data_IF_628350224053
#
_entry.id   IF_628350224053
#
_cell.length_a   1.000
_cell.length_b   1.000
_cell.length_c   1.000
_cell.angle_alpha   90.00
_cell.angle_beta   90.00
_cell.angle_gamma   90.00
#
_symmetry.space_group_name_H-M   'P 1'
#
loop_
_entity.id
_entity.type
_entity.pdbx_description
1 polymer ?
#
# COMPACT_ATOMS: atom_id res chain seq x y z
N UNK A 1 15.33 17.16 -4.70
CA UNK A 1 14.94 15.67 -5.44
C UNK A 1 13.34 15.29 -5.05
N UNK A 2 13.61 14.63 -3.49
CA UNK A 2 12.50 14.18 -3.40
C UNK A 2 10.97 15.01 -3.18
N UNK A 3 11.27 16.22 -2.90
CA UNK A 3 9.95 17.01 -2.55
C UNK A 3 9.56 17.44 -3.64
N UNK A 4 10.62 17.57 -4.80
CA UNK A 4 10.24 18.05 -6.24
C UNK A 4 9.23 17.12 -6.99
N UNK A 5 9.62 15.43 -6.80
CA UNK A 5 9.16 14.17 -7.10
C UNK A 5 7.72 14.74 -6.72
N UNK A 6 7.35 14.73 -5.66
CA UNK A 6 5.97 14.57 -4.50
C UNK A 6 5.21 15.80 -5.13
N UNK A 7 5.33 16.73 -5.49
CA UNK A 7 4.75 18.06 -5.31
C UNK A 7 4.55 17.74 -7.72
N UNK A 8 5.50 17.48 -7.90
CA UNK A 8 5.21 17.41 -9.62
C UNK A 8 3.93 17.35 -10.17
N UNK A 9 2.99 16.11 -9.86
CA UNK A 9 1.62 15.90 -10.13
C UNK A 9 0.97 17.22 -9.79
N UNK A 10 1.34 18.25 -8.77
CA UNK A 10 0.43 19.83 -8.88
C UNK A 10 0.61 20.87 -10.47
N UNK A 11 1.50 20.28 -10.72
CA UNK A 11 2.09 21.04 -12.14
C UNK A 11 1.50 20.30 -13.07
N UNK A 12 1.93 19.13 -13.33
CA UNK A 12 2.11 18.01 -14.47
C UNK A 12 0.89 17.89 -14.74
N UNK A 13 0.15 17.32 -13.63
CA UNK A 13 -1.63 16.71 -13.91
C UNK A 13 -2.16 17.80 -14.72
N UNK A 14 -2.53 18.97 -14.34
CA UNK A 14 -3.13 19.97 -14.72
C UNK A 14 -3.08 20.02 -16.34
N UNK A 15 -1.50 20.34 -16.65
CA UNK A 15 -1.30 20.21 -18.09
C UNK A 15 -0.99 19.47 -18.84
N UNK A 16 -1.28 17.95 -18.76
CA UNK A 16 -1.24 16.46 -19.31
C UNK A 16 -2.79 16.85 -19.84
N UNK A 17 -3.89 17.43 -18.44
CA UNK A 17 -5.23 17.66 -18.63
C UNK A 17 -6.02 18.32 -19.72
N UNK A 18 -5.02 19.95 -19.30
CA UNK A 18 -5.30 20.81 -20.61
C UNK A 18 -4.86 19.89 -22.11
N UNK A 19 -4.33 19.41 -22.13
CA UNK A 19 -3.53 18.87 -23.61
C UNK A 19 -4.54 17.86 -23.68
N UNK A 20 -5.03 17.17 -22.97
CA UNK A 20 -6.30 16.25 -24.08
C UNK A 20 -5.19 15.00 -23.28
N UNK A 21 -4.04 14.89 -22.82
CA UNK A 21 -3.16 13.60 -22.67
C UNK A 21 -3.54 12.83 -21.14
N UNK A 22 -3.86 11.48 -21.66
CA UNK A 22 -3.62 10.81 -20.46
C UNK A 22 -2.57 9.80 -20.62
N UNK A 23 -1.77 9.79 -19.53
CA UNK A 23 -0.80 9.10 -19.78
C UNK A 23 -1.16 7.47 -19.41
N UNK A 24 -1.88 7.12 -18.98
CA UNK A 24 -2.56 6.24 -18.81
C UNK A 24 -3.28 5.37 -20.13
N UNK A 25 -4.33 6.11 -21.13
CA UNK A 25 -4.90 5.44 -21.80
C UNK A 25 -4.43 4.17 -23.13
N UNK A 26 -2.51 4.39 -23.18
CA UNK A 26 -2.24 3.29 -23.86
C UNK A 26 -2.63 1.70 -23.24
N UNK A 27 -2.42 2.11 -21.74
CA UNK A 27 -2.44 0.88 -21.11
C UNK A 27 -3.54 0.43 -20.96
N UNK A 28 -4.87 1.13 -20.74
CA UNK A 28 -6.15 0.83 -20.81
C UNK A 28 -6.48 0.07 -22.32
N UNK A 29 -6.19 0.68 -23.28
CA UNK A 29 -6.50 0.01 -24.85
C UNK A 29 -5.50 -1.23 -24.73
N UNK A 30 -4.37 -1.68 -24.55
CA UNK A 30 -3.66 -2.88 -24.32
C UNK A 30 -4.84 -3.90 -23.66
N UNK A 31 -4.90 -3.37 -22.45
CA UNK A 31 -5.53 -3.88 -21.15
C UNK A 31 -6.98 -4.45 -21.43
N UNK A 32 -7.81 -3.77 -22.36
CA UNK A 32 -8.98 -3.72 -23.06
C UNK A 32 -8.69 -4.97 -23.71
N UNK A 33 -8.21 -4.82 -25.13
CA UNK A 33 -7.73 -5.53 -26.21
C UNK A 33 -7.45 -7.23 -25.43
N UNK A 34 -6.82 -7.67 -24.68
CA UNK A 34 -6.94 -8.58 -23.98
C UNK A 34 -7.77 -9.40 -23.38
N UNK A 35 -8.63 -8.48 -22.85
CA UNK A 35 -9.77 -8.66 -22.33
C UNK A 35 -10.86 -9.34 -22.97
N UNK A 36 -11.03 -8.49 -23.80
CA UNK A 36 -11.96 -8.39 -24.94
C UNK A 36 -11.70 -10.00 -26.11
N UNK A 37 -10.16 -9.77 -26.19
CA UNK A 37 -10.11 -11.07 -26.95
C UNK A 37 -10.03 -12.76 -26.28
N UNK A 38 -10.57 -12.22 -25.35
CA UNK A 38 -10.44 -13.71 -24.41
C UNK A 38 -11.80 -13.90 -23.53
N UNK A 39 -12.58 -13.02 -24.67
CA UNK A 39 -14.31 -13.35 -24.46
C UNK A 39 -14.94 -12.96 -23.09
N UNK A 40 -13.76 -11.89 -21.83
CA UNK A 40 -14.49 -11.72 -20.65
C UNK A 40 -15.33 -10.26 -21.28
N UNK A 41 -16.34 -10.00 -20.71
CA UNK A 41 -17.04 -8.53 -20.39
C UNK A 41 -16.87 -7.90 -19.11
N UNK A 42 -15.90 -6.73 -19.02
CA UNK A 42 -15.68 -6.44 -17.44
C UNK A 42 -16.90 -5.99 -17.15
N UNK A 43 -17.31 -6.69 -16.20
CA UNK A 43 -18.39 -6.55 -14.69
C UNK A 43 -17.11 -5.73 -13.79
N UNK A 44 -18.54 -5.61 -12.75
CA UNK A 44 -18.03 -4.80 -11.50
C UNK A 44 -17.33 -5.53 -10.93
N UNK A 45 -16.02 -4.80 -9.74
CA UNK A 45 -14.76 -5.78 -9.23
C UNK A 45 -15.87 -6.54 -8.32
N UNK A 46 -16.68 -6.61 -7.78
CA UNK A 46 -17.29 -7.28 -7.02
C UNK A 46 -17.96 -8.98 -8.07
N UNK A 47 -18.11 -8.37 -8.66
CA UNK A 47 -18.49 -9.75 -10.05
C UNK A 47 -17.32 -10.40 -10.22
N UNK A 48 -16.17 -9.74 -10.52
CA UNK A 48 -15.08 -10.50 -10.85
C UNK A 48 -14.46 -11.48 -9.79
N UNK A 49 -14.68 -10.99 -8.42
CA UNK A 49 -14.04 -11.81 -7.23
C UNK A 49 -14.83 -12.72 -6.98
N UNK A 50 -16.31 -12.79 -7.17
CA UNK A 50 -16.94 -13.95 -7.37
C UNK A 50 -17.05 -14.76 -7.65
N UNK A 51 -16.12 -15.47 -9.30
CA UNK A 51 -16.31 -15.91 -10.11
C UNK A 51 -15.62 -17.14 -9.50
N UNK A 52 -15.77 -18.40 -9.37
CA UNK A 52 -15.36 -19.29 -8.93
C UNK A 52 -14.11 -20.19 -9.85
N UNK A 53 -14.09 -19.55 -11.20
CA UNK A 53 -12.88 -20.60 -11.80
C UNK A 53 -11.59 -19.65 -11.94
N UNK A 54 -10.56 -20.73 -11.64
CA UNK A 54 -9.27 -19.39 -11.85
C UNK A 54 -8.80 -19.13 -13.28
N UNK A 55 -9.65 -19.82 -14.58
CA UNK A 55 -9.12 -18.89 -15.62
C UNK A 55 -9.51 -17.58 -15.57
N UNK A 56 -10.88 -17.56 -15.31
CA UNK A 56 -11.05 -16.01 -15.22
C UNK A 56 -10.24 -14.83 -14.58
N UNK A 57 -9.81 -15.73 -13.36
CA UNK A 57 -9.02 -14.54 -12.59
C UNK A 57 -7.32 -14.23 -12.74
N UNK A 58 -6.77 -15.25 -13.57
CA UNK A 58 -5.95 -16.08 -13.92
C UNK A 58 -6.08 -14.40 -15.86
N UNK A 59 -6.95 -14.48 -15.84
CA UNK A 59 -7.54 -13.41 -17.13
C UNK A 59 -7.08 -12.21 -16.69
N UNK A 60 -7.99 -12.26 -15.29
CA UNK A 60 -8.02 -10.42 -14.91
C UNK A 60 -6.70 -10.27 -14.64
N UNK A 61 -5.59 -11.36 -14.17
CA UNK A 61 -4.12 -10.58 -13.54
C UNK A 61 -3.40 -10.46 -15.13
N UNK A 62 -3.82 -10.86 -15.72
CA UNK A 62 -3.05 -10.58 -17.20
C UNK A 62 -3.60 -9.14 -18.04
N UNK A 63 -4.74 -8.75 -17.96
CA UNK A 63 -5.46 -7.60 -18.75
C UNK A 63 -5.04 -6.43 -17.46
N UNK A 64 -5.60 -6.91 -16.31
CA UNK A 64 -5.47 -6.31 -15.41
C UNK A 64 -4.34 -4.95 -14.60
N UNK A 65 -3.17 -6.01 -15.28
CA UNK A 65 -2.14 -5.86 -14.69
C UNK A 65 -1.96 -4.49 -15.88
N UNK A 66 -2.30 -4.38 -17.25
CA UNK A 66 -1.88 -3.56 -18.27
C UNK A 66 -2.72 -1.80 -17.30
N UNK A 67 -4.08 -1.78 -16.80
CA UNK A 67 -4.86 -1.56 -16.69
C UNK A 67 -4.35 -0.76 -15.04
N UNK A 68 -3.75 -1.60 -14.38
CA UNK A 68 -2.94 -1.16 -13.01
C UNK A 68 -1.99 -0.16 -13.41
N UNK A 69 -0.83 -0.27 -14.55
CA UNK A 69 0.20 0.47 -15.08
C UNK A 69 -0.35 1.87 -15.41
N UNK A 70 -1.98 1.85 -15.97
CA UNK A 70 -2.29 2.91 -16.83
C UNK A 70 -2.47 3.76 -15.03
N UNK A 71 -3.30 3.15 -14.28
CA UNK A 71 -3.57 4.19 -13.20
C UNK A 71 -2.65 4.37 -12.57
N UNK A 72 -1.65 4.03 -12.75
CA UNK A 72 -0.20 4.22 -11.72
C UNK A 72 0.66 5.52 -12.44
N UNK A 73 0.15 5.55 -13.80
CA UNK A 73 0.73 6.93 -14.63
C UNK A 73 -0.22 7.87 -14.22
N UNK A 74 -1.62 7.48 -14.62
CA UNK A 74 -2.75 8.38 -14.57
C UNK A 74 -2.40 9.10 -13.25
N UNK A 75 -3.02 8.65 -12.17
CA UNK A 75 -2.74 9.05 -10.24
C UNK A 75 -1.30 9.02 -10.46
N UNK A 76 -0.52 9.60 -11.01
CA UNK A 76 1.10 10.07 -11.11
C UNK A 76 1.86 9.36 -9.79
N UNK A 77 1.56 8.24 -9.47
CA UNK A 77 1.87 7.29 -8.19
C UNK A 77 3.60 7.12 -8.48
N UNK A 78 4.27 6.65 -9.85
CA UNK A 78 5.56 6.72 -9.67
C UNK A 78 6.31 7.75 -9.15
N UNK A 79 6.11 9.02 -9.29
CA UNK A 79 7.07 9.94 -9.14
C UNK A 79 6.95 10.21 -7.45
N UNK A 80 5.38 10.07 -7.12
CA UNK A 80 4.91 10.13 -5.20
C UNK A 80 5.73 9.22 -4.81
N UNK A 81 5.61 7.77 -5.49
CA UNK A 81 6.18 7.02 -4.74
C UNK A 81 7.15 6.86 -4.38
N UNK A 82 8.32 7.35 -5.63
CA UNK A 82 9.57 7.34 -5.93
C UNK A 82 10.00 8.82 -4.57
N UNK A 83 8.92 10.42 -4.59
CA UNK A 83 10.10 10.43 -3.28
C UNK A 83 9.79 10.27 -2.31
N UNK A 84 8.55 9.50 -2.14
CA UNK A 84 8.45 8.57 -0.43
C UNK A 84 9.49 7.91 0.17
N UNK A 85 10.12 7.38 -1.06
CA UNK A 85 11.47 6.01 -0.88
C UNK A 85 12.29 6.71 -0.64
N UNK A 86 12.89 8.26 -1.51
CA UNK A 86 14.21 8.91 -1.34
C UNK A 86 13.72 9.31 0.48
N UNK A 87 12.73 9.99 0.72
CA UNK A 87 12.35 10.67 2.35
C UNK A 87 12.80 9.26 3.06
N UNK A 88 11.89 8.67 2.97
CA UNK A 88 12.25 7.17 3.34
C UNK A 88 13.78 6.73 3.73
N UNK A 89 14.09 6.83 2.80
CA UNK A 89 15.97 6.71 2.61
C UNK A 89 16.75 6.92 3.55
N UNK A 90 16.43 8.57 3.71
CA UNK A 90 17.03 9.94 4.17
C UNK A 90 16.78 9.55 6.08
N UNK A 91 15.55 9.23 6.12
CA UNK A 91 15.28 8.89 7.16
C UNK A 91 15.58 7.65 7.84
N UNK A 92 15.80 6.79 7.39
CA UNK A 92 16.11 5.08 7.48
C UNK A 92 17.79 5.42 7.81
N UNK A 93 18.95 6.13 7.01
CA UNK A 93 20.18 6.68 6.93
C UNK A 93 20.28 7.18 8.99
N UNK A 94 19.14 8.01 8.88
CA UNK A 94 19.37 8.72 10.10
C UNK A 94 18.95 7.93 11.51
N UNK A 95 18.40 6.25 11.22
CA UNK A 95 17.55 5.92 12.02
C UNK A 95 18.85 4.65 12.67
N UNK A 96 19.43 4.24 11.30
CA UNK A 96 20.46 3.59 11.58
C UNK A 96 21.97 4.16 12.15
N UNK A 97 22.21 5.14 12.14
CA UNK A 97 23.04 6.42 12.93
C UNK A 97 22.48 6.75 14.60
N UNK A 98 20.95 6.30 14.95
CA UNK A 98 20.69 6.48 16.05
C UNK A 98 20.60 7.93 16.13
N UNK A 99 20.18 8.97 15.45
CA UNK A 99 19.99 10.33 15.21
C UNK A 99 18.55 10.55 15.79
N UNK A 100 17.72 9.62 14.30
CA UNK A 100 16.18 9.89 14.04
C UNK A 100 15.59 9.68 15.70
N UNK A 101 15.55 8.99 16.21
CA UNK A 101 14.56 8.72 17.72
C UNK A 101 14.85 9.34 18.48
N UNK A 102 15.93 9.64 19.12
CA UNK A 102 16.56 10.80 19.39
C UNK A 102 16.04 12.38 19.40
N UNK A 103 16.11 12.35 18.36
CA UNK A 103 15.03 13.61 18.29
C UNK A 103 13.79 14.16 17.87
N UNK A 104 13.72 14.09 19.15
CA UNK A 104 11.73 13.94 19.45
C UNK A 104 11.66 15.39 19.21
N UNK A 105 12.45 16.42 19.35
CA UNK A 105 11.69 18.08 18.60
C UNK A 105 11.45 17.87 17.22
N UNK A 106 12.09 17.05 16.16
CA UNK A 106 11.75 16.54 15.04
C UNK A 106 10.75 15.96 15.02
N UNK A 107 10.30 14.60 15.64
CA UNK A 107 9.28 13.84 15.71
C UNK A 107 7.73 14.56 15.96
N UNK A 108 7.84 15.47 16.92
CA UNK A 108 6.55 16.33 17.58
C UNK A 108 6.28 17.25 16.27
N UNK A 109 7.42 17.95 15.23
CA UNK A 109 7.08 19.22 14.69
C UNK A 109 6.55 17.79 13.52
N UNK A 110 7.09 16.74 13.01
CA UNK A 110 6.69 16.05 12.41
C UNK A 110 5.29 15.32 12.40
N UNK A 111 4.92 15.35 13.72
CA UNK A 111 3.49 15.47 14.03
C UNK A 111 2.32 16.17 13.94
N UNK A 112 2.72 17.58 14.68
CA UNK A 112 2.09 18.35 14.40
C UNK A 112 1.64 19.22 13.30
N UNK A 113 2.60 19.57 12.63
CA UNK A 113 2.66 19.50 10.81
C UNK A 113 2.04 18.82 10.02
N UNK A 114 2.48 17.35 10.27
CA UNK A 114 1.33 16.63 9.39
C UNK A 114 -0.30 16.32 10.00
N UNK A 115 -0.15 16.80 10.73
CA UNK A 115 -1.76 16.55 11.33
C UNK A 115 -1.96 17.48 10.95
N UNK A 116 -1.66 18.68 11.59
CA UNK A 116 -2.17 20.18 10.96
C UNK A 116 -2.55 20.21 9.27
N UNK A 117 -1.55 19.79 8.04
CA UNK A 117 -2.08 19.88 7.06
C UNK A 117 -2.72 18.27 6.84
N UNK A 118 -2.05 17.42 6.98
CA UNK A 118 -2.58 16.45 6.74
C UNK A 118 -3.85 15.76 7.24
N UNK A 119 -4.65 16.03 8.08
CA UNK A 119 -6.00 15.74 8.50
C UNK A 119 -7.29 16.43 7.91
N UNK A 120 -7.14 17.87 7.71
CA UNK A 120 -7.98 19.00 7.26
C UNK A 120 -7.74 18.14 5.57
N UNK A 121 -6.70 18.28 4.86
CA UNK A 121 -6.45 18.05 3.28
C UNK A 121 -7.30 16.18 2.89
N UNK A 122 -6.71 15.47 3.94
CA UNK A 122 -7.30 14.25 3.55
C UNK A 122 -9.18 14.38 4.04
N UNK A 123 -9.64 14.85 4.98
CA UNK A 123 -10.79 15.35 5.01
C UNK A 123 -11.02 15.76 3.59
N UNK A 124 -10.65 16.72 3.38
CA UNK A 124 -11.24 18.13 2.22
C UNK A 124 -10.97 16.62 0.78
N UNK A 125 -10.23 15.94 0.78
CA UNK A 125 -10.15 14.82 -0.34
C UNK A 125 -11.65 13.52 -0.17
N UNK A 126 -11.69 13.30 1.46
CA UNK A 126 -12.92 11.98 1.20
C UNK A 126 -14.35 12.81 1.26
N UNK A 127 -14.51 14.18 1.32
CA UNK A 127 -15.56 14.64 1.54
C UNK A 127 -16.06 15.32 0.14
N UNK A 128 -14.79 15.34 -0.97
CA UNK A 128 -14.91 16.44 -2.17
C UNK A 128 -14.90 15.52 -3.53
N UNK A 129 -15.44 15.61 -4.06
CA UNK A 129 -16.03 15.27 -5.55
C UNK A 129 -14.54 15.33 -6.24
N UNK A 130 -13.34 15.70 -5.92
CA UNK A 130 -12.27 16.19 -6.72
C UNK A 130 -11.41 14.99 -7.53
N UNK A 131 -11.97 13.51 -7.32
CA UNK A 131 -11.54 12.07 -7.82
C UNK A 131 -10.10 12.22 -7.16
N UNK A 132 -8.95 11.29 -8.02
CA UNK A 132 -7.91 10.51 -7.02
C UNK A 132 -6.81 11.39 -7.54
N UNK A 133 -7.14 12.39 -8.22
CA UNK A 133 -6.12 13.56 -9.11
C UNK A 133 -5.92 14.68 -8.46
N UNK A 134 -7.17 15.09 -7.78
CA UNK A 134 -7.08 16.24 -7.04
C UNK A 134 -5.64 16.63 -6.36
N UNK A 135 -5.35 18.11 -6.23
CA UNK A 135 -3.85 18.06 -4.66
C UNK A 135 -3.97 17.94 -3.88
N UNK A 136 -5.41 17.53 -3.35
CA UNK A 136 -5.76 17.48 -2.04
C UNK A 136 -5.17 15.91 -1.87
N UNK A 137 -5.29 15.15 -2.30
CA UNK A 137 -4.64 13.74 -2.28
C UNK A 137 -2.91 13.60 -1.63
N UNK A 138 -2.48 14.25 -2.62
CA UNK A 138 -1.35 14.34 -1.72
C UNK A 138 -0.71 15.14 -0.86
N UNK A 139 -1.66 16.23 -0.84
CA UNK A 139 -1.38 17.14 0.54
C UNK A 139 -1.31 16.63 1.59
N UNK A 140 -2.51 15.82 1.59
CA UNK A 140 -3.46 15.29 2.93
C UNK A 140 -2.60 14.18 3.14
N UNK A 141 -2.43 12.74 2.35
CA UNK A 141 -2.31 11.67 2.68
C UNK A 141 -0.67 11.76 3.37
N UNK A 142 0.35 12.16 2.25
CA UNK A 142 1.66 12.02 3.02
C UNK A 142 2.03 12.66 4.18
N UNK A 143 1.54 13.66 4.93
CA UNK A 143 1.80 14.53 5.31
C UNK A 143 1.44 13.54 6.77
N UNK A 144 -0.19 13.24 6.64
CA UNK A 144 -1.15 12.38 7.48
C UNK A 144 0.01 11.20 7.68
N UNK A 145 0.58 10.09 6.99
CA UNK A 145 1.25 9.39 6.79
C UNK A 145 2.50 9.62 7.97
N UNK A 146 3.33 10.54 7.74
CA UNK A 146 4.78 10.69 8.43
C UNK A 146 4.55 11.22 9.64
N UNK A 147 2.74 11.98 9.99
CA UNK A 147 2.19 11.78 11.36
C UNK A 147 1.96 10.53 11.88
N UNK A 148 1.34 9.81 11.70
CA UNK A 148 1.25 8.38 12.44
C UNK A 148 2.64 7.96 12.13
N UNK A 149 3.70 7.68 11.53
CA UNK A 149 4.78 7.69 11.73
C UNK A 149 5.70 8.12 12.85
N UNK A 150 5.47 9.20 13.07
CA UNK A 150 6.42 10.16 14.09
C UNK A 150 5.31 9.50 15.74
N UNK A 151 4.25 9.56 15.40
CA UNK A 151 2.98 9.23 16.62
C UNK A 151 3.62 8.12 17.01
N UNK A 152 3.51 6.94 16.33
CA UNK A 152 4.22 5.77 16.71
C UNK A 152 6.08 5.56 17.09
N UNK A 153 6.42 6.58 16.16
CA UNK A 153 7.88 6.55 17.34
C UNK A 153 7.83 6.90 18.81
N UNK A 154 7.44 8.18 18.56
CA UNK A 154 7.08 9.15 20.12
C UNK A 154 6.89 7.81 21.16
N UNK A 155 5.67 6.77 20.87
CA UNK A 155 4.71 6.25 21.58
C UNK A 155 5.64 5.00 21.90
N UNK A 156 6.45 4.39 20.95
CA UNK A 156 7.27 3.21 21.05
C UNK A 156 7.77 3.08 22.50
N UNK A 157 8.55 4.25 22.54
CA UNK A 157 9.34 3.81 23.83
C UNK A 157 8.42 3.72 25.11
N UNK A 158 7.53 4.02 25.01
CA UNK A 158 6.22 4.72 26.27
C UNK A 158 5.12 3.35 26.38
N UNK A 159 4.82 2.96 25.35
CA UNK A 159 3.56 2.11 25.65
C UNK A 159 4.66 0.67 24.88
N UNK A 160 4.44 0.07 26.12
CA UNK A 160 4.71 -1.49 26.20
C UNK A 160 3.89 -2.94 25.26
N UNK A 161 2.35 -2.19 25.16
CA UNK A 161 1.20 -2.98 24.26
C UNK A 161 2.00 -3.04 22.66
N UNK A 162 2.51 -1.88 22.52
CA UNK A 162 3.49 -1.50 20.87
C UNK A 162 4.23 -2.63 20.51
N UNK A 163 5.10 -3.33 21.96
CA UNK A 163 6.27 -4.39 21.42
C UNK A 163 5.20 -5.76 20.85
N UNK A 164 3.85 -5.92 21.02
CA UNK A 164 3.15 -6.76 20.00
C UNK A 164 3.51 -6.72 18.48
N UNK A 165 3.81 -5.58 17.91
CA UNK A 165 3.86 -5.66 16.24
C UNK A 165 5.22 -5.73 16.11
N UNK A 166 6.41 -6.45 17.34
CA UNK A 166 8.02 -6.54 17.03
C UNK A 166 8.10 -7.53 15.98
N UNK A 167 7.46 -8.29 16.42
CA UNK A 167 7.50 -9.78 15.94
C UNK A 167 6.68 -9.85 14.05
N UNK A 168 5.43 -9.56 14.14
CA UNK A 168 4.95 -9.12 12.66
C UNK A 168 5.74 -8.28 11.91
N UNK A 169 6.56 -7.38 11.96
CA UNK A 169 7.22 -6.19 12.04
C UNK A 169 8.54 -6.75 11.18
N UNK A 170 9.04 -7.75 11.50
CA UNK A 170 10.26 -8.39 11.34
C UNK A 170 10.13 -9.48 9.94
N UNK A 171 8.54 -9.53 10.06
CA UNK A 171 8.01 -10.75 8.71
C UNK A 171 7.19 -9.85 8.00
N UNK A 172 7.46 -8.40 7.74
CA UNK A 172 6.35 -7.70 6.92
C UNK A 172 6.17 -8.58 5.33
N UNK A 173 7.50 -8.78 4.71
CA UNK A 173 6.89 -9.51 3.39
C UNK A 173 6.07 -11.05 3.41
N UNK A 174 6.54 -11.64 4.79
CA UNK A 174 5.91 -13.09 4.78
C UNK A 174 4.34 -12.88 4.98
N UNK A 175 4.05 -11.73 5.88
CA UNK A 175 3.04 -11.22 6.71
C UNK A 175 2.11 -11.09 5.45
N UNK A 176 2.64 -9.94 4.67
CA UNK A 176 2.06 -9.24 3.35
C UNK A 176 1.45 -10.34 2.27
N UNK A 177 2.25 -11.24 2.36
CA UNK A 177 1.79 -12.49 1.02
C UNK A 177 0.87 -13.25 1.78
N UNK A 178 1.01 -13.11 3.41
CA UNK A 178 -0.01 -14.68 3.66
C UNK A 178 -1.32 -13.66 3.88
N UNK A 179 -1.49 -12.33 3.96
CA UNK A 179 -2.42 -11.96 4.39
C UNK A 179 -3.27 -11.92 2.73
N UNK A 180 -2.29 -11.38 1.63
CA UNK A 180 -3.11 -11.68 -0.10
C UNK A 180 -3.67 -13.04 0.20
N UNK A 181 -3.07 -14.21 0.19
CA UNK A 181 -3.32 -15.35 0.08
C UNK A 181 -4.46 -15.81 1.05
N UNK A 182 -4.51 -15.24 2.13
CA UNK A 182 -5.49 -15.50 3.02
C UNK A 182 -6.79 -14.64 2.61
N UNK A 183 -6.90 -14.02 2.19
CA UNK A 183 -7.75 -12.83 1.46
C UNK A 183 -8.49 -13.39 0.28
N UNK A 184 -8.09 -14.25 -0.98
CA UNK A 184 -8.20 -14.74 -1.64
C UNK A 184 -8.60 -15.67 -1.31
N UNK A 185 -8.47 -16.89 -0.03
CA UNK A 185 -8.75 -17.68 0.02
C UNK A 185 -10.05 -18.01 0.72
N UNK A 186 -10.82 -16.46 1.72
CA UNK A 186 -11.74 -16.11 2.32
C UNK A 186 -12.65 -15.69 1.23
N UNK A 187 -12.43 -14.17 0.26
CA UNK A 187 -12.95 -13.66 -0.31
C UNK A 187 -13.48 -14.23 -1.77
N UNK A 188 -12.56 -14.76 -2.44
CA UNK A 188 -12.40 -14.62 -3.74
C UNK A 188 -13.28 -15.89 -3.80
N UNK A 189 -14.30 -16.04 -4.74
CA UNK A 189 -15.08 -17.01 -5.81
C UNK A 189 -14.10 -18.61 -5.60
N UNK A 190 -13.49 -18.62 -6.02
CA UNK A 190 -12.14 -19.69 -6.04
C UNK A 190 -11.68 -20.31 -4.70
N UNK A 191 -11.78 -19.73 -3.42
CA UNK A 191 -12.04 -19.77 -2.13
C UNK A 191 -13.51 -20.18 -1.74
N UNK A 192 -13.21 -19.22 0.08
CA UNK A 192 -14.87 -19.52 0.40
C UNK A 192 -15.85 -18.51 -0.20
N UNK A 193 -16.07 -17.93 -1.29
CA UNK A 193 -16.72 -16.63 -2.01
C UNK A 193 -17.44 -15.76 -0.68
N UNK A 194 -16.87 -15.33 0.20
CA UNK A 194 -17.60 -14.13 1.26
C UNK A 194 -17.79 -12.88 0.67
N UNK A 195 -17.14 -12.50 -0.57
CA UNK A 195 -17.31 -11.45 -1.30
C UNK A 195 -18.55 -10.85 -1.60
N UNK A 196 -19.04 -10.02 -0.58
CA UNK A 196 -20.27 -9.02 -1.06
C UNK A 196 -21.35 -9.75 -0.39
N UNK A 197 -20.84 -10.77 0.22
CA UNK A 197 -21.86 -11.61 1.70
C UNK A 197 -22.28 -10.63 2.80
N UNK A 198 -21.15 -9.90 3.02
CA UNK A 198 -21.18 -9.45 4.35
C UNK A 198 -21.00 -7.69 4.66
N UNK A 199 -21.71 -7.16 5.38
CA UNK A 199 -21.52 -5.23 5.88
C UNK A 199 -20.21 -5.36 6.13
N UNK A 200 -19.58 -4.04 5.75
CA UNK A 200 -18.49 -3.67 6.12
C UNK A 200 -17.38 -3.88 7.34
N UNK A 201 -18.44 -3.66 8.73
CA UNK A 201 -17.67 -4.35 10.41
C UNK A 201 -17.69 -5.17 9.90
N UNK A 202 -18.04 -6.34 8.86
CA UNK A 202 -17.82 -7.83 9.27
C UNK A 202 -15.97 -7.91 8.49
N UNK A 203 -15.92 -7.41 7.78
CA UNK A 203 -14.52 -7.42 6.88
C UNK A 203 -13.48 -6.75 8.43
N UNK A 204 -13.52 -6.02 9.27
CA UNK A 204 -12.61 -5.90 9.90
C UNK A 204 -12.90 -6.51 11.20
N UNK A 205 -14.09 -7.71 11.56
CA UNK A 205 -13.70 -8.85 12.22
C UNK A 205 -12.43 -9.50 11.41
N UNK A 206 -12.90 -10.43 10.53
CA UNK A 206 -12.19 -10.97 9.51
C UNK A 206 -10.84 -10.60 9.58
N UNK A 207 -10.29 -9.11 8.99
CA UNK A 207 -9.16 -8.30 9.06
C UNK A 207 -8.35 -8.77 10.88
N UNK A 208 -9.11 -8.44 11.91
CA UNK A 208 -8.49 -8.52 12.74
C UNK A 208 -8.08 -10.05 13.04
N UNK A 209 -8.93 -10.73 12.92
CA UNK A 209 -8.93 -12.51 12.65
C UNK A 209 -7.42 -12.72 12.43
N UNK A 210 -7.16 -12.18 10.99
CA UNK A 210 -6.22 -12.58 10.12
C UNK A 210 -4.67 -12.37 10.79
N UNK A 211 -5.09 -11.00 11.22
CA UNK A 211 -3.80 -10.55 11.72
C UNK A 211 -3.27 -10.84 13.09
N UNK A 212 -4.28 -11.33 13.91
CA UNK A 212 -4.16 -12.07 15.13
C UNK A 212 -3.47 -13.37 15.10
N UNK A 213 -3.84 -13.92 13.93
CA UNK A 213 -3.30 -14.89 13.31
C UNK A 213 -1.78 -14.63 13.46
N UNK A 214 -1.48 -13.99 12.47
CA UNK A 214 -0.15 -13.39 11.89
C UNK A 214 0.84 -12.77 13.01
N UNK A 215 0.25 -12.08 14.09
CA UNK A 215 0.99 -11.72 15.17
C UNK A 215 1.38 -12.78 15.92
N UNK A 216 0.94 -14.02 16.14
CA UNK A 216 1.18 -15.10 17.10
C UNK A 216 2.01 -16.62 16.05
N UNK A 217 1.74 -16.57 14.80
CA UNK A 217 2.21 -17.03 13.86
C UNK A 217 4.00 -16.42 13.61
N UNK A 218 3.97 -14.99 13.53
CA UNK A 218 5.30 -14.32 13.49
C UNK A 218 6.02 -14.52 14.94
N UNK A 219 5.28 -14.77 16.19
CA UNK A 219 6.07 -15.33 17.49
C UNK A 219 6.51 -16.50 17.21
N UNK A 220 5.65 -17.53 17.25
CA UNK A 220 5.82 -18.91 16.68
C UNK A 220 6.98 -19.13 15.72
N UNK A 221 6.96 -18.40 14.68
CA UNK A 221 8.31 -18.69 14.08
C UNK A 221 9.72 -18.01 14.63
N UNK A 222 9.87 -16.71 14.72
CA UNK A 222 10.80 -16.37 14.91
C UNK A 222 11.32 -16.60 16.52
N UNK A 223 10.70 -17.73 17.40
CA UNK A 223 11.21 -18.20 18.05
C UNK A 223 12.19 -19.28 17.82
N UNK A 224 12.10 -19.69 16.33
CA UNK A 224 12.74 -20.69 16.05
C UNK A 224 13.79 -20.09 14.59
N UNK A 225 13.32 -19.43 14.05
CA UNK A 225 13.95 -19.16 12.90
C UNK A 225 14.46 -17.47 12.95
N UNK A 226 15.75 -17.03 12.70
CA UNK A 226 15.94 -15.35 12.87
C UNK A 226 14.76 -14.73 12.04
N UNK A 227 14.16 -15.15 10.54
CA UNK A 227 13.65 -13.83 9.56
C UNK A 227 12.27 -14.84 9.21
N UNK A 228 11.76 -14.72 8.82
CA UNK A 228 10.66 -15.13 7.87
C UNK A 228 11.00 -15.77 6.67
N UNK A 229 10.43 -16.70 6.41
CA UNK A 229 10.32 -17.88 5.15
C UNK A 229 10.85 -16.69 3.87
N UNK A 230 9.89 -15.55 3.72
CA UNK A 230 9.89 -14.70 2.09
C UNK A 230 10.98 -13.86 2.59
N UNK A 231 11.19 -13.34 3.56
CA UNK A 231 12.58 -12.38 3.87
C UNK A 231 13.80 -13.17 3.48
N UNK A 232 14.11 -14.49 3.86
CA UNK A 232 15.23 -15.37 3.31
C UNK A 232 15.39 -15.32 1.53
N UNK A 233 14.35 -15.86 1.55
CA UNK A 233 13.99 -15.92 0.13
C UNK A 233 14.38 -14.76 -1.04
N UNK A 234 14.13 -13.31 -0.45
CA UNK A 234 14.06 -12.43 -1.00
C UNK A 234 15.61 -11.44 -0.81
N UNK A 235 16.38 -11.88 0.57
CA UNK A 235 17.79 -11.96 -0.01
C UNK A 235 18.70 -13.08 -0.09
N UNK A 236 18.25 -13.75 -1.02
CA UNK A 236 18.85 -15.10 -1.42
C UNK A 236 18.88 -14.19 -2.46
N UNK A 237 17.45 -14.20 -2.92
CA UNK A 237 17.28 -13.51 -4.92
C UNK A 237 18.77 -12.37 -5.07
N UNK A 238 18.07 -11.46 -3.90
CA UNK A 238 19.04 -10.31 -3.65
C UNK A 238 20.33 -10.18 -3.75
N UNK A 239 21.37 -10.61 -2.49
CA UNK A 239 22.69 -10.70 -2.49
C UNK A 239 23.37 -11.97 -3.07
N UNK A 240 22.52 -12.93 -3.09
CA UNK A 240 23.22 -14.60 -3.58
C UNK A 240 23.45 -15.10 -2.43
N UNK A 241 24.37 -16.87 -2.56
CA UNK A 241 24.71 -17.32 -1.37
C UNK A 241 24.96 -16.69 -0.58
N UNK A 242 25.19 -15.59 0.00
CA UNK A 242 26.63 -14.78 0.09
C UNK A 242 25.75 -13.92 1.64
N UNK A 243 24.32 -14.30 1.83
CA UNK A 243 23.85 -13.72 2.61
C UNK A 243 22.91 -14.11 4.31
#
# INVERSE_FOLDING_TARGET
>A
AAALLLLLPLIAAPLLKAAGVNPGMPFYAIGGMIADAQGLKMGGELAWLARPDWHSHLVWLESGGFFRVGMLLEWWRVPKVLGIMLIGMVLGRRLVAGTLLSDTRLLWRTLFWGLLIGLPFSLLYALGDSGQDGPWAIIGTAPLGFAYAAAFALLWPRLRALHVFAAPGRMALTNYLMHSVLGIAIFYGIGLGLVGTMPPIGFYGVALAIYAFQILFSRLWLARFDQGPMERLWRLATYGRRA
#
